data_IF_088499507106
#
_entry.id   IF_088499507106
#
_cell.length_a   1.000
_cell.length_b   1.000
_cell.length_c   1.000
_cell.angle_alpha   90.00
_cell.angle_beta   90.00
_cell.angle_gamma   90.00
#
_symmetry.space_group_name_H-M   'P 1'
#
loop_
_entity.id
_entity.type
_entity.pdbx_description
1 polymer ?
#
# COMPACT_ATOMS: atom_id res chain seq x y z
N UNK A 1 -2.50 -16.13 34.75
CA UNK A 1 -3.04 -14.88 35.22
C UNK A 1 -1.84 -14.70 35.93
N UNK A 2 -0.72 -13.92 35.55
CA UNK A 2 -0.12 -12.87 36.24
C UNK A 2 0.13 -11.79 36.65
N UNK A 3 -1.11 -11.07 36.41
CA UNK A 3 -1.86 -9.59 36.70
C UNK A 3 -3.31 -10.06 36.87
N UNK A 4 -3.87 -10.22 38.30
CA UNK A 4 -5.04 -10.06 38.77
C UNK A 4 -5.77 -8.73 38.49
N UNK A 5 -7.09 -8.37 38.10
CA UNK A 5 -7.57 -9.70 37.15
C UNK A 5 -8.13 -9.53 36.32
N UNK A 6 -6.90 -9.62 35.41
CA UNK A 6 -6.48 -9.26 33.87
C UNK A 6 -6.66 -10.65 33.42
N UNK A 7 -7.71 -10.93 32.30
CA UNK A 7 -7.96 -12.02 31.79
C UNK A 7 -6.94 -12.15 30.57
N UNK A 8 -7.06 -10.86 29.99
CA UNK A 8 -6.00 -11.16 28.94
C UNK A 8 -4.57 -10.74 28.96
N UNK A 9 -4.02 -11.50 28.64
CA UNK A 9 -2.61 -11.61 29.23
C UNK A 9 -1.64 -11.81 27.65
N UNK A 10 -0.34 -11.19 27.83
CA UNK A 10 0.85 -11.13 26.38
C UNK A 10 0.45 -13.14 26.63
N UNK A 11 1.21 -13.43 27.56
CA UNK A 11 1.74 -14.57 27.35
C UNK A 11 0.54 -15.86 26.51
N UNK A 12 -1.00 -15.23 26.89
CA UNK A 12 -1.69 -16.23 25.99
C UNK A 12 -2.06 -15.88 24.79
N UNK A 13 -1.85 -14.29 24.56
CA UNK A 13 -1.38 -13.86 22.90
C UNK A 13 -0.48 -14.70 22.56
N UNK A 14 0.67 -14.87 22.51
CA UNK A 14 1.69 -15.33 22.14
C UNK A 14 1.51 -16.93 21.90
N UNK A 15 0.45 -17.98 22.84
CA UNK A 15 0.17 -19.39 22.55
C UNK A 15 -0.91 -19.27 21.13
N UNK A 16 -1.89 -17.91 21.38
CA UNK A 16 -2.67 -18.17 20.21
C UNK A 16 -1.68 -17.44 18.61
N UNK A 17 -0.98 -16.96 18.96
CA UNK A 17 0.22 -16.48 17.57
C UNK A 17 1.00 -17.64 17.42
N UNK A 18 1.12 -18.62 17.90
CA UNK A 18 2.02 -20.06 17.48
C UNK A 18 0.94 -21.01 17.16
N UNK A 19 -0.43 -20.93 17.33
CA UNK A 19 -1.58 -21.57 16.79
C UNK A 19 -2.01 -20.91 16.01
N UNK A 20 -1.97 -19.58 15.56
CA UNK A 20 -2.30 -19.22 14.26
C UNK A 20 -1.63 -19.40 13.21
N UNK A 21 0.13 -19.34 13.65
CA UNK A 21 1.27 -19.56 12.54
C UNK A 21 0.89 -21.11 12.05
N UNK A 22 0.98 -22.13 13.42
CA UNK A 22 0.80 -23.35 12.79
C UNK A 22 -0.19 -23.51 11.71
N UNK A 23 -1.79 -22.71 12.21
CA UNK A 23 -3.13 -22.86 10.96
C UNK A 23 -2.48 -22.21 9.61
N UNK A 24 -1.62 -21.00 9.33
CA UNK A 24 -0.99 -20.33 8.85
C UNK A 24 0.08 -21.87 7.41
N UNK A 25 1.14 -22.51 8.31
CA UNK A 25 1.32 -23.81 7.77
C UNK A 25 0.87 -24.15 6.94
N UNK A 26 -0.02 -24.97 7.64
CA UNK A 26 -1.36 -25.76 7.14
C UNK A 26 -2.13 -25.55 6.28
N UNK A 27 -2.69 -24.59 5.69
CA UNK A 27 -3.27 -23.35 5.41
C UNK A 27 -2.55 -22.13 4.15
N UNK A 28 -1.69 -22.49 3.49
CA UNK A 28 -0.78 -21.81 2.84
C UNK A 28 -1.48 -20.93 1.78
N UNK A 29 -2.61 -21.00 1.44
CA UNK A 29 -3.14 -20.86 0.54
C UNK A 29 -3.75 -19.22 0.95
N UNK A 30 -4.77 -19.46 2.41
CA UNK A 30 -5.03 -18.42 3.67
C UNK A 30 -3.73 -17.30 3.59
N UNK A 31 -2.54 -17.92 4.15
CA UNK A 31 -1.36 -16.93 4.23
C UNK A 31 -1.35 -16.20 2.81
N UNK A 32 -1.02 -17.01 1.60
CA UNK A 32 -0.38 -16.20 0.43
C UNK A 32 -1.72 -15.31 0.32
N UNK A 33 -2.77 -15.80 0.41
CA UNK A 33 -4.22 -14.22 -0.28
C UNK A 33 -3.78 -13.63 0.73
N UNK A 34 -3.64 -13.82 2.43
CA UNK A 34 -3.36 -12.15 2.92
C UNK A 34 -2.05 -11.94 2.38
N UNK A 35 -0.65 -11.97 2.17
CA UNK A 35 0.10 -11.48 1.73
C UNK A 35 0.05 -10.75 0.23
N UNK A 36 -0.87 -11.63 -0.91
CA UNK A 36 -1.04 -10.60 -1.50
C UNK A 36 -2.02 -9.83 -1.44
N UNK A 37 -3.08 -10.06 -0.42
CA UNK A 37 -3.86 -8.45 -0.22
C UNK A 37 -2.90 -7.60 0.43
N UNK A 38 -2.21 -7.26 1.22
CA UNK A 38 -1.15 -6.87 1.45
C UNK A 38 -0.51 -6.17 0.66
N UNK A 39 0.58 -6.56 -0.76
CA UNK A 39 1.11 -6.41 -1.27
C UNK A 39 -0.09 -5.47 -2.35
N UNK A 40 -1.12 -5.92 -2.84
CA UNK A 40 -2.42 -5.12 -3.53
C UNK A 40 -2.28 -3.80 -3.20
N UNK A 41 -2.72 -3.39 -1.87
CA UNK A 41 -3.50 -2.68 -0.58
C UNK A 41 -1.60 -1.42 -1.29
N UNK A 42 -0.48 -1.88 -0.59
CA UNK A 42 0.44 -1.14 -0.80
C UNK A 42 0.58 -0.84 -2.22
N UNK A 43 0.51 -0.98 -3.87
CA UNK A 43 0.27 -0.99 -4.57
C UNK A 43 -0.61 0.21 -5.37
N UNK A 44 -1.90 0.30 -4.47
CA UNK A 44 -3.03 1.29 -4.22
C UNK A 44 -1.89 2.55 -3.88
N UNK A 45 -0.92 2.78 -2.90
CA UNK A 45 -0.38 4.07 -2.71
C UNK A 45 0.22 4.43 -3.97
N UNK A 46 0.81 3.52 -5.00
CA UNK A 46 1.41 4.07 -5.94
C UNK A 46 0.34 4.94 -7.58
N UNK A 47 -1.02 4.84 -6.76
CA UNK A 47 -1.73 5.02 -7.73
C UNK A 47 -1.86 6.86 -7.47
N UNK A 48 -1.44 7.52 -6.17
CA UNK A 48 -2.24 8.63 -5.56
C UNK A 48 -0.63 9.40 -6.40
N UNK A 49 -0.71 10.64 -7.19
CA UNK A 49 0.12 10.84 -7.52
C UNK A 49 1.32 11.74 -7.08
N UNK A 50 2.28 11.94 -7.00
CA UNK A 50 2.83 13.02 -6.43
C UNK A 50 4.03 14.27 -7.40
N UNK A 51 4.33 15.25 -6.98
CA UNK A 51 4.76 16.27 -7.64
C UNK A 51 5.31 17.11 -6.55
N UNK A 52 6.33 17.65 -6.78
CA UNK A 52 6.94 18.80 -6.22
C UNK A 52 6.12 19.32 -5.33
N UNK A 53 4.75 19.88 -5.21
CA UNK A 53 3.46 20.83 -4.46
C UNK A 53 3.58 20.53 -3.33
N UNK A 54 2.91 19.07 -4.13
CA UNK A 54 2.38 18.27 -3.09
C UNK A 54 3.29 17.08 -2.15
N UNK A 55 4.42 16.99 -2.11
CA UNK A 55 5.30 16.07 -1.39
C UNK A 55 5.39 16.34 0.17
N UNK A 56 5.32 17.48 0.81
CA UNK A 56 5.24 17.51 1.64
C UNK A 56 3.83 18.07 2.39
N UNK A 57 2.97 17.66 1.35
CA UNK A 57 1.38 18.74 1.89
C UNK A 57 -0.04 17.60 3.00
N UNK A 58 0.77 16.13 3.16
CA UNK A 58 0.28 15.33 3.94
C UNK A 58 -1.17 14.66 3.23
N UNK A 59 -0.64 15.35 1.63
CA UNK A 59 -2.23 14.53 0.98
C UNK A 59 -2.15 12.83 0.73
N UNK A 60 -1.04 12.35 1.35
CA UNK A 60 -0.93 10.75 1.07
C UNK A 60 -1.15 9.86 2.47
N UNK A 61 -1.47 11.19 3.71
CA UNK A 61 -1.28 10.50 4.88
C UNK A 61 -2.32 9.77 5.45
N UNK A 62 -3.84 10.00 4.69
CA UNK A 62 -5.04 8.97 4.97
C UNK A 62 -4.79 7.66 4.55
N UNK A 63 -3.83 7.63 3.13
CA UNK A 63 -3.82 6.38 2.78
C UNK A 63 -2.58 5.70 3.59
N UNK A 64 -1.62 6.21 4.20
CA UNK A 64 -0.53 5.88 4.93
C UNK A 64 -1.25 5.34 6.46
N UNK A 65 -1.91 5.84 7.45
CA UNK A 65 -2.53 5.59 8.00
C UNK A 65 -3.97 4.74 8.17
N UNK A 66 -4.42 4.56 6.92
CA UNK A 66 -4.95 3.52 6.53
C UNK A 66 -4.24 2.03 6.15
N UNK A 67 -3.16 2.01 5.89
CA UNK A 67 -2.52 0.56 5.79
C UNK A 67 -1.60 0.63 6.83
N UNK A 68 -1.58 1.52 8.16
CA UNK A 68 -1.29 1.35 9.72
C UNK A 68 -2.43 0.24 10.03
N UNK A 69 -3.32 0.75 10.47
CA UNK A 69 -4.62 0.23 10.81
C UNK A 69 -4.82 -0.95 10.14
N UNK A 70 -4.64 -1.59 9.03
CA UNK A 70 -4.77 -2.62 8.66
C UNK A 70 -3.91 -3.33 8.77
N UNK A 71 -2.24 -3.49 8.84
CA UNK A 71 -1.44 -4.14 9.83
C UNK A 71 -1.53 -4.13 11.74
N UNK A 72 -2.13 -3.48 11.57
CA UNK A 72 -2.41 -3.16 13.42
C UNK A 72 -3.68 -4.49 13.18
N UNK A 73 -4.60 -4.31 12.27
CA UNK A 73 -5.39 -5.24 12.27
C UNK A 73 -5.36 -6.95 12.35
N UNK A 74 -4.39 -7.03 11.85
CA UNK A 74 -3.57 -8.30 11.20
C UNK A 74 -2.81 -9.03 12.27
N UNK A 75 -1.71 -8.30 13.09
CA UNK A 75 -1.29 -8.21 14.24
C UNK A 75 -2.24 -8.66 15.16
N UNK A 76 -3.40 -7.83 15.42
CA UNK A 76 -4.51 -8.11 16.32
C UNK A 76 -5.26 -9.45 15.61
N UNK A 77 -5.42 -9.73 14.49
CA UNK A 77 -5.60 -10.78 14.40
C UNK A 77 -5.36 -12.40 14.58
N UNK A 78 -3.65 -12.13 14.87
CA UNK A 78 -3.24 -13.08 14.88
C UNK A 78 -2.68 -13.46 16.92
N UNK A 79 -2.96 -12.26 17.58
CA UNK A 79 -2.80 -12.25 18.82
C UNK A 79 -4.10 -12.41 19.55
N UNK A 80 -5.37 -13.10 18.35
CA UNK A 80 -6.32 -13.80 19.23
C UNK A 80 -7.38 -12.61 19.74
N UNK A 81 -7.05 -11.20 19.82
CA UNK A 81 -7.80 -9.80 19.82
C UNK A 81 -8.76 -9.78 18.84
N UNK A 82 -9.66 -10.50 18.44
CA UNK A 82 -10.39 -10.42 17.28
C UNK A 82 -10.97 -9.35 16.89
N UNK A 83 -12.08 -8.73 18.64
CA UNK A 83 -13.12 -7.26 18.24
C UNK A 83 -11.91 -6.26 17.79
N UNK A 84 -10.90 -5.77 18.25
CA UNK A 84 -10.15 -5.14 18.04
C UNK A 84 -9.28 -5.30 16.58
N UNK A 85 -9.37 -6.55 16.29
CA UNK A 85 -8.80 -6.71 14.73
C UNK A 85 -9.98 -6.17 13.68
N UNK A 86 -11.26 -5.99 13.76
CA UNK A 86 -12.27 -5.79 13.22
C UNK A 86 -12.74 -3.88 13.24
N UNK A 87 -12.24 -3.62 14.77
CA UNK A 87 -12.05 -2.53 14.96
C UNK A 87 -10.98 -1.75 13.72
N UNK A 88 -10.14 -2.25 13.86
CA UNK A 88 -8.99 -1.58 12.84
C UNK A 88 -9.02 -1.83 11.31
N UNK A 89 -9.97 -2.81 11.28
CA UNK A 89 -10.83 -2.65 9.57
C UNK A 89 -11.30 -1.75 9.55
N UNK A 90 -12.71 -1.01 10.27
CA UNK A 90 -13.45 -0.03 10.46
C UNK A 90 -12.33 1.11 9.99
N UNK A 91 -11.20 1.17 10.92
CA UNK A 91 -10.36 2.55 10.74
C UNK A 91 -9.54 2.31 9.49
N UNK A 92 -9.20 1.40 9.04
CA UNK A 92 -8.48 1.06 7.93
C UNK A 92 -9.08 1.83 6.83
N UNK A 93 -10.61 0.90 6.33
CA UNK A 93 -11.87 1.69 5.82
C UNK A 93 -11.69 3.13 5.86
N UNK A 94 -12.58 3.62 6.54
CA UNK A 94 -12.75 4.90 6.34
C UNK A 94 -11.55 5.81 6.12
N UNK A 95 -10.26 5.35 6.65
CA UNK A 95 -9.12 6.33 6.46
C UNK A 95 -8.51 6.34 4.84
N UNK A 96 -8.83 4.72 4.30
CA UNK A 96 -8.57 4.66 2.88
C UNK A 96 -9.40 5.06 1.72
N UNK A 97 -10.73 5.52 2.38
CA UNK A 97 -12.08 6.29 1.72
C UNK A 97 -11.18 7.99 1.92
N UNK A 98 -11.05 7.74 3.16
CA UNK A 98 -10.60 9.90 3.18
C UNK A 98 -9.04 9.95 2.36
N UNK A 99 -8.78 9.21 1.89
CA UNK A 99 -7.59 9.58 0.75
C UNK A 99 -7.95 9.78 -0.30
N UNK A 100 -9.01 9.32 -0.78
CA UNK A 100 -9.64 9.40 -2.18
C UNK A 100 -10.82 10.94 -1.88
N UNK A 101 -11.45 11.09 -0.78
CA UNK A 101 -11.75 11.97 -0.12
C UNK A 101 -11.24 13.65 -0.64
N UNK A 102 -10.10 13.79 0.23
CA UNK A 102 -9.22 14.72 0.59
C UNK A 102 -8.73 15.17 -1.14
N UNK A 103 -8.55 13.91 -1.98
CA UNK A 103 -7.70 14.64 -3.15
C UNK A 103 -8.77 14.40 -4.06
N UNK A 104 -10.07 14.20 -4.04
CA UNK A 104 -11.17 14.41 -4.96
C UNK A 104 -11.27 15.81 -6.10
N UNK A 105 -10.44 17.05 -5.20
CA UNK A 105 -10.63 17.88 -6.22
C UNK A 105 -8.95 18.47 -6.40
N UNK A 106 -8.19 17.10 -6.16
CA UNK A 106 -6.94 17.94 -7.01
C UNK A 106 -5.72 19.02 -5.72
N UNK A 107 -6.78 18.99 -5.20
CA UNK A 107 -5.55 20.09 -3.84
C UNK A 107 -6.47 19.59 -2.44
N UNK A 108 -5.98 18.14 -2.49
CA UNK A 108 -5.57 17.36 -1.15
C UNK A 108 -5.02 17.97 -0.26
N UNK A 109 -4.04 18.88 -0.57
CA UNK A 109 -2.75 19.18 -0.09
C UNK A 109 -3.02 20.66 0.93
N UNK A 110 -4.23 21.09 0.50
CA UNK A 110 -4.46 22.34 1.48
C UNK A 110 -5.93 21.43 1.84
N UNK A 111 -6.93 20.38 1.29
CA UNK A 111 -7.96 20.66 1.97
C UNK A 111 -7.31 19.53 3.40
N UNK A 112 -6.20 18.56 3.51
CA UNK A 112 -5.92 17.77 4.92
C UNK A 112 -5.56 18.98 5.70
N UNK A 113 -4.57 19.39 5.63
CA UNK A 113 -3.76 20.42 6.25
C UNK A 113 -4.86 20.81 8.02
N UNK A 114 -5.79 21.10 7.93
CA UNK A 114 -6.41 21.24 9.03
C UNK A 114 -6.75 20.24 9.82
N UNK A 115 -7.18 19.33 9.10
CA UNK A 115 -7.64 17.39 9.32
C UNK A 115 -5.91 16.84 9.90
N UNK A 116 -5.19 17.06 9.29
CA UNK A 116 -3.55 16.62 10.05
C UNK A 116 -3.22 17.26 10.90
N UNK A 117 -3.38 18.76 11.11
CA UNK A 117 -3.03 19.38 12.66
C UNK A 117 -3.87 19.31 13.65
N UNK A 118 -5.13 18.46 13.37
CA UNK A 118 -6.47 17.88 14.55
C UNK A 118 -6.80 18.88 14.64
N UNK A 119 -7.08 20.26 13.75
CA UNK A 119 -7.80 21.61 14.02
C UNK A 119 -9.43 20.91 13.53
N UNK A 120 -10.01 19.91 12.76
CA UNK A 120 -11.53 19.78 12.21
C UNK A 120 -11.18 18.01 12.29
N UNK A 121 -12.37 17.79 12.82
CA UNK A 121 -13.00 16.10 12.82
C UNK A 121 -12.97 15.60 11.41
N UNK A 122 -12.84 14.22 11.87
CA UNK A 122 -13.04 13.22 10.09
C UNK A 122 -14.34 13.41 9.88
N UNK A 123 -14.72 13.61 8.61
CA UNK A 123 -15.79 13.50 8.07
C UNK A 123 -16.55 12.45 8.46
N UNK A 124 -18.18 12.15 8.37
CA UNK A 124 -18.81 11.04 8.91
C UNK A 124 -19.02 10.64 7.82
N UNK A 125 -19.28 9.52 6.96
CA UNK A 125 -19.57 8.72 5.74
C UNK A 125 -20.41 9.26 5.09
N UNK A 126 -21.52 9.50 5.27
CA UNK A 126 -22.63 10.53 4.14
C UNK A 126 -22.19 11.72 3.75
N UNK A 127 -20.82 12.19 4.60
CA UNK A 127 -20.22 13.49 4.20
C UNK A 127 -19.21 12.93 3.23
N UNK A 128 -18.50 12.00 3.28
CA UNK A 128 -17.31 11.46 2.49
C UNK A 128 -18.22 11.33 0.94
N UNK A 129 -19.05 10.29 1.21
CA UNK A 129 -19.95 9.52 -0.13
C UNK A 129 -20.80 10.92 -0.61
N UNK A 130 -21.16 11.91 -0.20
CA UNK A 130 -21.97 12.81 -0.82
C UNK A 130 -20.27 13.69 -1.69
N UNK A 131 -19.09 13.81 -1.38
CA UNK A 131 -18.13 14.35 -1.73
C UNK A 131 -17.64 13.65 -2.99
N UNK A 132 -16.97 12.11 -2.73
CA UNK A 132 -16.80 11.17 -3.88
C UNK A 132 -17.32 11.36 -5.48
N UNK A 133 -19.27 11.35 -4.55
CA UNK A 133 -20.35 11.41 -5.64
C UNK A 133 -19.99 12.69 -6.54
N UNK A 134 -19.15 13.77 -6.39
CA UNK A 134 -18.99 14.66 -7.26
C UNK A 134 -18.22 14.65 -8.42
N UNK A 135 -17.30 13.55 -8.31
CA UNK A 135 -16.21 12.96 -9.06
C UNK A 135 -16.96 12.36 -10.23
N UNK A 136 -17.11 12.88 -11.35
CA UNK A 136 -18.14 11.79 -12.41
C UNK A 136 -17.87 10.90 -12.46
N UNK A 137 -16.39 9.91 -12.70
CA UNK A 137 -15.84 8.78 -12.66
C UNK A 137 -16.73 8.01 -12.13
N UNK A 138 -16.49 8.46 -10.81
CA UNK A 138 -16.90 7.56 -9.01
C UNK A 138 -18.73 7.68 -9.50
N UNK A 139 -19.57 8.74 -9.57
CA UNK A 139 -21.00 9.00 -9.98
C UNK A 139 -21.04 8.00 -11.04
N UNK A 140 -20.61 7.84 -12.33
CA UNK A 140 -21.08 7.10 -13.28
C UNK A 140 -20.99 5.46 -13.17
N UNK A 141 -20.06 4.97 -12.15
CA UNK A 141 -19.26 3.62 -12.46
C UNK A 141 -20.16 3.02 -10.74
N UNK A 142 -20.57 4.19 -9.67
CA UNK A 142 -21.49 3.87 -8.60
C UNK A 142 -23.25 3.60 -9.14
N UNK A 143 -23.64 4.22 -10.38
CA UNK A 143 -24.90 4.09 -11.17
C UNK A 143 -24.85 2.67 -11.59
N UNK A 144 -23.84 2.12 -11.64
CA UNK A 144 -23.43 0.91 -12.58
C UNK A 144 -23.36 -0.52 -11.63
N UNK A 145 -22.30 0.17 -10.43
CA UNK A 145 -22.02 -1.33 -9.62
C UNK A 145 -22.34 -0.97 -8.26
N UNK A 146 -23.74 -0.11 -7.77
CA UNK A 146 -24.03 0.15 -6.57
C UNK A 146 -22.37 0.21 -5.57
N UNK A 147 -21.87 1.09 -6.01
CA UNK A 147 -20.12 1.06 -5.14
C UNK A 147 -20.41 1.42 -3.71
N UNK A 148 -21.39 2.32 -3.27
CA UNK A 148 -21.90 3.11 -2.36
C UNK A 148 -22.72 1.60 -1.46
N UNK A 149 -23.21 0.59 -1.93
CA UNK A 149 -23.49 -0.13 -1.06
C UNK A 149 -22.78 -1.30 -0.98
N UNK A 150 -21.70 -1.51 -1.45
CA UNK A 150 -20.76 -2.10 -1.25
C UNK A 150 -20.15 -1.79 0.63
N UNK A 151 -19.91 -0.41 0.25
CA UNK A 151 -19.56 -0.03 1.14
C UNK A 151 -20.43 -0.37 2.92
N UNK A 152 -21.51 -0.16 2.40
CA UNK A 152 -23.11 -0.09 3.21
C UNK A 152 -23.20 -1.34 3.58
N UNK A 153 -22.87 -2.23 3.27
CA UNK A 153 -22.97 -3.52 3.61
C UNK A 153 -21.57 -3.77 4.26
N UNK A 154 -20.52 -3.28 4.66
CA UNK A 154 -19.29 -3.25 5.34
C UNK A 154 -19.56 -2.81 6.47
N UNK A 155 -20.70 -1.82 6.71
CA UNK A 155 -21.26 -0.58 8.28
C UNK A 155 -21.56 -1.65 8.99
N UNK A 156 -21.19 -2.77 9.01
CA UNK A 156 -21.73 -3.93 9.96
C UNK A 156 -20.45 -3.75 10.74
N UNK A 157 -19.29 -3.03 10.49
CA UNK A 157 -18.21 -3.38 11.19
C UNK A 157 -18.34 -2.39 12.29
N UNK A 158 -19.40 -1.04 12.11
CA UNK A 158 -19.88 -0.20 13.68
C UNK A 158 -20.18 -1.28 14.62
N UNK A 159 -20.36 -2.36 14.47
CA UNK A 159 -20.68 -3.06 15.80
C UNK A 159 -19.89 -3.37 16.64
N UNK A 160 -18.87 -3.27 16.12
CA UNK A 160 -17.54 -3.75 16.73
C UNK A 160 -16.86 -2.94 17.50
N UNK A 161 -17.10 -1.70 17.00
CA UNK A 161 -16.64 -0.32 17.81
C UNK A 161 -17.73 0.17 18.67
N UNK A 162 -19.27 -0.03 18.86
CA UNK A 162 -19.71 0.34 19.68
C UNK A 162 -20.74 -0.95 20.59
N UNK A 163 -19.88 -2.57 20.13
CA UNK A 163 -20.48 -3.28 20.61
C UNK A 163 -21.79 -3.93 20.68
N UNK A 164 -22.34 -4.09 19.80
CA UNK A 164 -24.11 -4.37 19.50
C UNK A 164 -24.03 -5.94 19.87
N UNK A 165 -24.13 -6.04 21.20
CA UNK A 165 -24.31 -7.12 21.96
C UNK A 165 -23.16 -8.71 22.07
N UNK A 166 -23.27 -9.47 22.34
CA UNK A 166 -22.61 -10.51 22.58
C UNK A 166 -21.42 -10.41 21.50
N UNK A 167 -22.77 -11.02 20.32
CA UNK A 167 -21.94 -11.02 19.01
C UNK A 167 -20.68 -10.55 18.51
N UNK A 168 -20.85 -9.38 18.80
CA UNK A 168 -19.58 -8.03 18.31
C UNK A 168 -18.80 -7.91 19.58
N UNK A 169 -19.08 -8.19 20.73
CA UNK A 169 -18.03 -8.73 21.72
C UNK A 169 -16.82 -8.82 21.85
N UNK A 170 -15.90 -9.01 22.49
CA UNK A 170 -14.74 -9.35 22.81
C UNK A 170 -15.22 -10.82 23.55
N UNK A 171 -16.47 -11.35 23.49
CA UNK A 171 -17.56 -12.71 23.29
C UNK A 171 -17.40 -13.31 22.56
N UNK A 172 -16.87 -12.85 21.41
CA UNK A 172 -16.77 -13.51 19.52
C UNK A 172 -16.23 -15.03 19.96
N UNK A 173 -17.26 -16.23 20.21
CA UNK A 173 -17.02 -17.66 19.88
C UNK A 173 -18.07 -17.99 20.46
N UNK A 174 -18.11 -19.62 19.70
CA UNK A 174 -19.25 -20.57 20.20
C UNK A 174 -19.06 -21.24 21.48
N UNK A 175 -18.23 -21.84 22.03
CA UNK A 175 -17.92 -22.39 23.27
C UNK A 175 -16.88 -20.95 23.71
N UNK A 176 -17.13 -20.11 25.25
CA UNK A 176 -16.06 -19.21 25.78
C UNK A 176 -15.17 -19.82 26.48
N UNK A 177 -13.78 -20.22 26.46
CA UNK A 177 -12.68 -19.68 27.45
C UNK A 177 -12.91 -17.87 28.10
N UNK A 178 -12.36 -17.95 28.87
CA UNK A 178 -12.46 -16.38 29.75
C UNK A 178 -11.22 -16.24 29.16
N UNK A 179 -10.80 -16.33 28.52
CA UNK A 179 -9.14 -15.42 28.04
C UNK A 179 -9.11 -15.89 26.55
N UNK A 180 -8.07 -15.28 25.65
CA UNK A 180 -7.67 -15.14 24.10
C UNK A 180 -7.78 -16.51 23.59
N UNK A 181 -8.19 -17.02 22.70
CA UNK A 181 -8.41 -18.36 22.41
C UNK A 181 -7.89 -18.19 20.71
N UNK A 182 -7.33 -19.60 19.94
CA UNK A 182 -7.69 -19.86 19.09
C UNK A 182 -8.82 -19.56 17.90
N UNK A 183 -9.37 -18.69 17.00
CA UNK A 183 -10.65 -19.24 16.47
C UNK A 183 -10.77 -18.84 15.01
N UNK A 184 -10.00 -20.27 14.05
CA UNK A 184 -10.22 -20.22 12.84
C UNK A 184 -11.56 -19.34 11.94
N UNK A 185 -12.45 -19.35 12.82
CA UNK A 185 -13.80 -19.09 11.90
C UNK A 185 -13.72 -17.59 11.79
N UNK A 186 -13.26 -16.87 12.88
CA UNK A 186 -13.06 -15.53 13.26
C UNK A 186 -11.68 -14.38 11.58
N UNK A 187 -10.68 -15.57 11.77
CA UNK A 187 -9.47 -15.21 10.86
C UNK A 187 -10.48 -15.54 9.64
N UNK A 188 -11.46 -16.21 8.73
CA UNK A 188 -11.94 -16.32 7.61
C UNK A 188 -12.64 -15.43 7.62
N UNK A 189 -13.60 -14.81 8.45
CA UNK A 189 -14.40 -13.59 8.63
C UNK A 189 -13.06 -12.09 8.42
N UNK A 190 -12.47 -12.58 9.14
CA UNK A 190 -11.91 -11.02 9.04
C UNK A 190 -11.29 -10.90 7.83
N UNK A 191 -10.37 -12.26 7.45
CA UNK A 191 -10.04 -11.99 6.15
C UNK A 191 -10.54 -11.96 4.68
N UNK A 192 -12.27 -12.42 4.56
CA UNK A 192 -13.37 -11.77 3.73
C UNK A 192 -12.99 -10.33 3.76
N UNK A 193 -13.41 -9.35 5.60
CA UNK A 193 -13.74 -8.29 5.23
C UNK A 193 -12.56 -7.48 4.74
N UNK A 194 -11.10 -8.05 5.16
CA UNK A 194 -10.24 -7.52 4.61
C UNK A 194 -9.99 -7.27 3.49
N UNK A 195 -10.33 -8.14 2.61
CA UNK A 195 -10.39 -8.55 0.85
C UNK A 195 -11.29 -7.04 0.27
N UNK A 196 -12.31 -7.62 1.18
CA UNK A 196 -13.97 -6.58 0.59
C UNK A 196 -13.39 -4.97 0.92
N UNK A 197 -12.83 -4.50 1.60
CA UNK A 197 -12.30 -3.24 2.22
C UNK A 197 -11.48 -3.36 0.66
N UNK A 198 -9.81 -3.85 0.57
CA UNK A 198 -8.95 -3.64 0.29
C UNK A 198 -9.69 -3.24 -1.59
N UNK A 199 -10.64 -4.35 -2.11
CA UNK A 199 -11.07 -4.10 -3.25
C UNK A 199 -12.05 -2.85 -3.24
N UNK A 200 -12.90 -1.75 -2.38
CA UNK A 200 -13.34 -1.30 -2.46
C UNK A 200 -12.89 -0.09 -2.47
N UNK A 201 -11.36 0.15 -1.89
CA UNK A 201 -10.87 1.08 -1.55
C UNK A 201 -9.70 1.17 -2.97
N UNK A 202 -9.34 -0.09 -3.52
CA UNK A 202 -8.76 0.20 -4.67
C UNK A 202 -9.93 0.59 -6.01
N UNK A 203 -10.69 0.15 -6.27
CA UNK A 203 -12.15 0.89 -6.80
C UNK A 203 -11.89 2.06 -7.10
N UNK A 204 -11.96 2.86 -5.63
CA UNK A 204 -11.96 4.49 -5.87
C UNK A 204 -11.08 5.04 -6.29
N UNK A 205 -9.83 4.47 -6.02
CA UNK A 205 -8.34 5.12 -5.82
C UNK A 205 -8.45 5.08 -8.01
N UNK A 206 -8.70 3.83 -8.73
CA UNK A 206 -8.56 3.54 -9.55
C UNK A 206 -9.54 4.59 -10.37
N UNK A 207 -11.20 4.76 -9.55
CA UNK A 207 -11.85 5.62 -10.35
C UNK A 207 -11.30 7.07 -10.45
N UNK A 208 -10.72 7.60 -9.36
CA UNK A 208 -10.09 8.62 -8.99
C UNK A 208 -8.76 9.37 -9.86
N UNK A 209 -8.30 8.15 -10.56
CA UNK A 209 -6.89 8.00 -11.56
C UNK A 209 -7.00 7.05 -11.97
N UNK A 210 -7.85 7.19 -13.03
CA UNK A 210 -8.38 5.97 -14.16
C UNK A 210 -7.11 6.12 -15.11
N UNK A 211 -6.15 6.73 -15.10
CA UNK A 211 -5.00 6.52 -15.37
C UNK A 211 -3.95 5.47 -15.04
N UNK A 212 -4.06 4.92 -14.28
CA UNK A 212 -3.37 3.59 -13.21
C UNK A 212 -3.97 2.65 -14.23
N UNK A 213 -5.21 2.75 -14.56
CA UNK A 213 -5.18 1.06 -15.79
C UNK A 213 -5.39 1.06 -17.31
N UNK A 214 -4.28 2.14 -17.60
CA UNK A 214 -3.66 2.17 -18.78
C UNK A 214 -2.24 1.38 -19.01
N UNK A 215 -2.84 0.50 -19.91
CA UNK A 215 -1.48 -0.38 -20.13
C UNK A 215 -0.50 0.63 -20.79
N UNK A 216 0.20 0.77 -20.30
CA UNK A 216 1.95 1.28 -21.31
C UNK A 216 3.38 0.95 -20.26
N UNK A 217 4.07 0.75 -20.89
CA UNK A 217 5.71 0.31 -21.28
C UNK A 217 5.97 1.67 -20.32
N UNK A 218 5.88 2.65 -19.42
CA UNK A 218 6.36 3.66 -18.99
C UNK A 218 8.00 3.62 -18.98
N UNK A 219 8.24 2.32 -18.73
CA UNK A 219 10.15 1.87 -18.25
C UNK A 219 10.24 2.66 -19.74
N UNK A 220 9.99 2.37 -21.15
CA UNK A 220 10.15 3.06 -22.57
C UNK A 220 10.50 4.54 -22.24
N UNK A 221 9.73 4.93 -21.51
CA UNK A 221 9.83 6.55 -21.62
C UNK A 221 10.72 7.55 -20.45
N UNK A 222 10.41 6.62 -19.68
CA UNK A 222 11.18 7.33 -18.35
C UNK A 222 12.60 6.19 -17.51
N UNK A 223 12.71 5.21 -18.05
CA UNK A 223 14.08 3.97 -17.67
C UNK A 223 13.28 4.03 -16.33
N UNK A 224 14.26 3.89 -15.55
CA UNK A 224 14.21 3.87 -14.30
C UNK A 224 13.38 4.54 -13.01
N UNK A 225 13.36 5.89 -13.49
CA UNK A 225 12.77 6.86 -13.30
C UNK A 225 11.49 7.52 -13.19
N UNK A 226 10.45 6.67 -13.64
CA UNK A 226 9.28 6.56 -13.61
C UNK A 226 8.36 7.27 -12.61
N UNK A 227 8.18 9.06 -13.02
CA UNK A 227 7.64 10.06 -12.19
C UNK A 227 6.15 9.11 -11.16
N UNK A 228 5.77 9.48 -10.37
CA UNK A 228 4.59 9.16 -10.06
C UNK A 228 3.63 9.77 -10.48
N UNK A 229 2.92 10.14 -11.83
CA UNK A 229 1.70 10.49 -11.89
C UNK A 229 0.25 9.85 -11.66
N UNK A 230 0.62 8.41 -11.39
CA UNK A 230 -0.52 7.69 -10.85
C UNK A 230 -0.78 6.44 -11.87
N UNK A 231 0.18 6.29 -12.74
CA UNK A 231 0.40 5.03 -13.76
C UNK A 231 0.84 3.77 -13.12
N UNK A 232 0.38 2.53 -13.71
CA UNK A 232 0.45 1.52 -12.98
C UNK A 232 1.28 0.39 -14.07
N UNK A 233 2.37 0.10 -13.92
CA UNK A 233 3.06 -1.18 -14.55
C UNK A 233 1.92 -2.40 -14.84
N UNK A 234 1.63 -2.96 -15.69
CA UNK A 234 1.11 -4.12 -16.21
C UNK A 234 0.84 -4.88 -15.29
N UNK A 235 1.94 -5.38 -15.07
CA UNK A 235 1.51 -6.62 -13.88
C UNK A 235 0.82 -5.78 -12.41
N UNK A 236 1.04 -5.04 -12.21
CA UNK A 236 0.35 -4.07 -10.75
C UNK A 236 -1.20 -4.14 -11.07
N UNK A 237 -1.33 -3.80 -12.56
CA UNK A 237 -3.04 -3.22 -12.75
C UNK A 237 -3.22 -4.78 -12.59
N UNK A 238 -2.76 -5.96 -13.38
CA UNK A 238 -2.98 -7.69 -13.21
C UNK A 238 -3.28 -7.90 -11.73
N UNK A 239 -2.62 -7.65 -11.00
CA UNK A 239 -2.72 -8.02 -9.41
C UNK A 239 -3.69 -7.44 -8.75
N UNK A 240 -4.11 -6.31 -9.49
CA UNK A 240 -5.48 -5.18 -8.90
C UNK A 240 -6.72 -6.15 -9.18
N UNK A 241 -6.67 -6.58 -10.62
CA UNK A 241 -7.89 -6.64 -11.12
C UNK A 241 -8.51 -7.76 -10.21
N UNK A 242 -7.23 -8.78 -9.98
CA UNK A 242 -7.59 -10.39 -9.49
C UNK A 242 -7.95 -10.30 -8.07
N UNK A 243 -8.33 -8.93 -7.24
CA UNK A 243 -9.42 -8.60 -6.06
C UNK A 243 -10.33 -7.81 -6.64
N UNK A 244 -10.99 -7.58 -7.97
CA UNK A 244 -11.89 -6.90 -8.10
C UNK A 244 -13.11 -7.48 -8.60
N UNK A 245 -14.02 -7.28 -7.97
CA UNK A 245 -15.42 -7.91 -8.56
C UNK A 245 -15.53 -7.74 -10.51
N UNK A 246 -16.18 -8.73 -11.06
CA UNK A 246 -16.40 -9.03 -12.30
C UNK A 246 -16.80 -7.85 -13.25
N UNK A 247 -16.21 -7.67 -14.03
CA UNK A 247 -15.86 -6.14 -15.03
C UNK A 247 -15.92 -5.02 -14.41
N UNK A 248 -14.99 -5.02 -13.10
CA UNK A 248 -14.72 -3.78 -12.55
C UNK A 248 -13.73 -3.13 -13.88
N UNK A 249 -12.40 -3.92 -13.37
CA UNK A 249 -11.45 -3.64 -14.51
C UNK A 249 -11.87 -2.93 -15.71
N UNK A 250 -12.91 -3.77 -16.69
CA UNK A 250 -13.01 -3.33 -17.78
C UNK A 250 -13.77 -2.11 -18.12
N UNK A 251 -15.05 -1.88 -17.11
CA UNK A 251 -15.49 -0.73 -16.94
C UNK A 251 -14.79 0.44 -16.92
N UNK A 252 -13.47 0.06 -15.47
CA UNK A 252 -12.50 1.46 -15.55
C UNK A 252 -11.74 1.88 -16.38
N UNK A 253 -11.46 0.63 -17.24
CA UNK A 253 -10.68 1.28 -18.38
C UNK A 253 -11.55 1.59 -19.61
N UNK A 254 -12.72 1.47 -19.87
CA UNK A 254 -13.73 2.21 -20.33
C UNK A 254 -13.72 3.83 -20.23
N UNK A 255 -13.73 4.44 -18.79
CA UNK A 255 -13.56 5.24 -17.63
C UNK A 255 -12.31 5.88 -18.11
N UNK A 256 -11.37 5.02 -18.63
CA UNK A 256 -10.29 5.67 -18.37
C UNK A 256 -9.85 6.06 -19.43
N UNK A 257 -10.39 5.69 -20.74
CA UNK A 257 -10.56 5.88 -22.52
C UNK A 257 -11.68 7.15 -22.50
N UNK A 258 -12.52 7.72 -21.92
CA UNK A 258 -13.28 8.90 -21.99
C UNK A 258 -12.67 9.75 -20.83
N UNK A 259 -11.89 9.48 -20.04
CA UNK A 259 -11.32 10.75 -19.33
C UNK A 259 -10.04 11.47 -19.52
N UNK A 260 -10.82 12.71 -19.99
CA UNK A 260 -10.05 13.76 -20.90
C UNK A 260 -8.62 14.00 -20.61
N UNK A 261 -8.18 14.49 -19.16
CA UNK A 261 -6.84 13.98 -18.40
C UNK A 261 -6.33 13.37 -18.63
N UNK A 262 -6.63 12.03 -18.40
CA UNK A 262 -5.67 10.90 -18.76
C UNK A 262 -5.28 10.56 -19.98
N UNK A 263 -6.07 10.90 -20.94
CA UNK A 263 -5.88 10.99 -22.53
C UNK A 263 -4.82 11.66 -22.78
N UNK A 264 -4.67 13.46 -21.81
CA UNK A 264 -4.03 14.10 -22.66
C UNK A 264 -2.58 14.03 -22.01
N UNK A 265 -2.69 13.30 -20.60
CA UNK A 265 -1.25 12.32 -20.08
C UNK A 265 -0.54 11.69 -21.33
N UNK A 266 -1.48 10.86 -21.29
CA UNK A 266 -0.85 9.90 -22.33
C UNK A 266 -0.59 10.41 -23.37
N UNK A 267 -1.35 10.97 -24.33
CA UNK A 267 -0.79 11.20 -25.53
C UNK A 267 0.82 12.38 -25.31
N UNK A 268 1.05 13.00 -23.94
CA UNK A 268 2.25 13.63 -23.54
C UNK A 268 3.36 12.91 -23.56
N UNK A 269 2.96 11.74 -22.61
CA UNK A 269 4.30 10.41 -22.92
C UNK A 269 4.25 10.33 -24.05
N UNK A 270 2.83 9.49 -25.14
CA UNK A 270 3.18 8.94 -26.43
C UNK A 270 4.59 9.65 -26.93
N UNK A 271 4.53 11.00 -26.61
CA UNK A 271 5.37 11.94 -27.63
C UNK A 271 7.08 12.25 -27.09
N UNK A 272 7.11 11.99 -26.33
CA UNK A 272 8.31 11.80 -25.65
C UNK A 272 9.31 10.73 -26.95
N UNK A 273 10.54 11.27 -26.92
CA UNK A 273 11.14 10.54 -27.55
C UNK A 273 11.65 9.11 -26.52
N UNK A 274 11.58 7.55 -27.12
CA UNK A 274 12.38 6.45 -26.46
C UNK A 274 13.30 6.59 -25.69
N UNK A 275 14.18 6.32 -24.13
CA UNK A 275 15.41 6.43 -24.04
C UNK A 275 15.98 5.06 -24.51
N UNK A 276 17.03 5.42 -24.92
CA UNK A 276 18.50 4.79 -24.97
C UNK A 276 18.85 3.86 -23.54
N UNK A 277 19.61 2.53 -24.40
CA UNK A 277 20.00 1.69 -23.50
C UNK A 277 21.12 2.74 -22.17
N UNK A 278 21.82 3.31 -23.21
CA UNK A 278 22.76 4.27 -22.50
C UNK A 278 22.49 5.78 -21.46
N UNK A 279 20.82 6.18 -21.56
CA UNK A 279 20.50 7.10 -20.92
C UNK A 279 19.79 6.65 -19.78
N UNK A 280 19.11 5.13 -19.59
CA UNK A 280 19.29 3.93 -18.29
C UNK A 280 20.40 3.97 -18.08
N UNK A 281 21.46 3.66 -18.31
CA UNK A 281 22.55 3.13 -17.70
C UNK A 281 23.19 4.83 -17.03
N UNK A 282 22.96 5.78 -17.72
CA UNK A 282 23.30 7.33 -16.57
C UNK A 282 22.52 7.26 -15.43
N UNK A 283 21.12 7.06 -15.87
CA UNK A 283 20.35 6.81 -14.63
C UNK A 283 20.39 6.12 -13.48
N UNK A 284 20.66 4.83 -13.95
CA UNK A 284 21.19 3.82 -12.58
C UNK A 284 22.32 4.32 -12.07
N UNK A 285 23.75 4.74 -12.89
CA UNK A 285 24.49 5.41 -12.64
C UNK A 285 24.50 6.23 -11.60
N UNK A 286 23.23 7.65 -11.52
CA UNK A 286 23.29 8.76 -10.80
C UNK A 286 22.65 8.11 -9.73
N UNK A 287 21.84 7.12 -9.55
CA UNK A 287 20.85 6.67 -8.77
C UNK A 287 22.37 6.06 -7.40
N UNK A 288 22.50 5.20 -8.16
CA UNK A 288 23.75 3.97 -7.49
C UNK A 288 25.17 5.46 -6.41
N UNK A 289 25.28 6.16 -7.32
CA UNK A 289 25.98 7.37 -6.75
C UNK A 289 25.32 8.22 -5.42
N UNK A 290 24.16 8.51 -5.63
CA UNK A 290 23.43 8.96 -4.91
C UNK A 290 23.58 8.02 -3.46
N UNK A 291 23.12 6.69 -3.70
CA UNK A 291 23.27 5.98 -2.22
C UNK A 291 24.26 5.70 -2.00
N UNK A 292 25.04 5.44 -2.79
CA UNK A 292 26.91 5.59 -2.07
C UNK A 292 27.08 6.93 -1.43
N UNK A 293 26.90 7.89 -1.88
CA UNK A 293 27.61 8.89 -1.53
C UNK A 293 26.45 9.16 -0.13
N UNK A 294 25.30 9.50 -0.17
CA UNK A 294 24.46 9.47 1.08
C UNK A 294 24.32 8.58 1.60
N UNK A 295 24.47 7.24 1.44
CA UNK A 295 24.26 6.28 2.57
C UNK A 295 25.63 5.26 3.19
N UNK A 296 25.82 4.36 2.32
CA UNK A 296 26.36 3.19 3.08
C UNK A 296 27.86 3.14 2.59
N UNK A 297 28.08 3.90 1.36
CA UNK A 297 29.40 3.79 0.84
C UNK A 297 29.89 2.90 -0.34
N UNK A 298 30.98 2.75 -0.69
CA UNK A 298 30.94 2.39 -2.13
C UNK A 298 31.03 0.58 -1.62
N UNK A 299 31.65 0.29 -0.52
CA UNK A 299 32.50 -1.12 -0.24
C UNK A 299 31.24 -1.54 0.48
N UNK A 300 30.00 -1.39 1.34
CA UNK A 300 28.81 -1.46 1.55
C UNK A 300 27.79 -1.53 0.36
N UNK A 301 27.62 -0.71 -0.29
CA UNK A 301 26.49 -1.13 -1.38
C UNK A 301 27.13 -2.06 -2.56
N UNK A 302 28.47 -2.41 -3.09
CA UNK A 302 29.06 -3.54 -3.41
C UNK A 302 29.18 -4.96 -2.58
N UNK A 303 28.77 -5.25 -1.50
CA UNK A 303 28.68 -6.61 -0.69
C UNK A 303 26.85 -6.36 -0.82
N UNK A 304 26.45 -5.68 -0.80
CA UNK A 304 24.34 -5.66 -1.14
C UNK A 304 24.38 -6.00 -2.78
N UNK A 305 25.38 -5.59 -3.54
CA UNK A 305 25.10 -6.17 -4.72
C UNK A 305 25.49 -7.68 -4.99
N UNK A 306 26.57 -7.96 -4.70
CA UNK A 306 27.22 -9.63 -4.15
C UNK A 306 26.01 -10.47 -3.62
N UNK A 307 25.18 -9.75 -2.67
CA UNK A 307 24.42 -10.54 -1.64
C UNK A 307 23.64 -10.58 -2.52
N UNK A 308 23.06 -9.55 -3.04
CA UNK A 308 21.27 -9.61 -4.41
C UNK A 308 21.71 -10.73 -5.58
N UNK A 309 23.32 -10.66 -5.56
CA UNK A 309 23.55 -11.69 -7.42
C UNK A 309 23.63 -12.95 -6.53
N UNK A 310 23.98 -13.73 -5.42
CA UNK A 310 23.82 -14.79 -4.73
C UNK A 310 22.18 -15.36 -4.71
N UNK A 311 21.04 -14.41 -4.21
CA UNK A 311 19.86 -14.02 -3.79
C UNK A 311 18.94 -15.06 -4.99
N UNK A 312 19.65 -14.38 -6.25
CA UNK A 312 18.95 -14.80 -7.55
C UNK A 312 19.54 -15.65 -8.12
N UNK A 313 20.46 -16.47 -7.31
CA UNK A 313 21.44 -17.71 -7.77
C UNK A 313 22.29 -17.41 -9.36
N UNK A 314 22.55 -16.49 -9.21
CA UNK A 314 23.70 -15.89 -10.46
C UNK A 314 25.26 -16.06 -9.43
N UNK A 315 26.41 -16.04 -10.40
CA UNK A 315 27.81 -16.64 -10.06
C UNK A 315 28.34 -15.48 -10.28
N UNK A 316 27.75 -14.73 -10.82
CA UNK A 316 29.03 -13.74 -11.70
C UNK A 316 28.11 -12.35 -12.36
N UNK A 317 28.40 -11.17 -12.22
CA UNK A 317 27.72 -10.05 -13.26
C UNK A 317 27.91 -10.10 -14.29
N UNK A 318 27.48 -9.73 -15.19
CA UNK A 318 27.75 -9.23 -16.20
C UNK A 318 28.77 -8.60 -16.97
N UNK A 319 28.75 -7.79 -18.16
CA UNK A 319 29.94 -7.06 -18.40
C UNK A 319 29.57 -5.98 -18.16
N UNK A 320 28.02 -5.40 -18.26
CA UNK A 320 27.37 -4.41 -18.23
C UNK A 320 27.57 -3.54 -16.51
N UNK A 321 27.34 -4.23 -15.87
CA UNK A 321 27.63 -4.63 -14.31
C UNK A 321 28.63 -3.92 -14.11
N UNK A 322 29.42 -4.84 -14.10
CA UNK A 322 31.07 -5.10 -14.06
C UNK A 322 32.18 -3.72 -14.64
N UNK A 323 31.46 -3.40 -15.77
CA UNK A 323 31.93 -1.92 -16.25
C UNK A 323 31.20 -0.91 -15.25
N UNK A 324 30.00 -0.80 -14.88
CA UNK A 324 29.66 -0.09 -13.98
C UNK A 324 30.20 0.20 -11.96
N UNK A 325 30.21 -1.41 -11.84
CA UNK A 325 31.00 -1.36 -10.78
C UNK A 325 32.85 -0.66 -10.72
N UNK A 326 33.36 -0.84 -11.86
CA UNK A 326 34.89 -0.26 -12.06
C UNK A 326 35.08 1.23 -12.06
N UNK A 327 33.30 1.92 -12.86
CA UNK A 327 33.30 3.36 -13.00
C UNK A 327 33.35 3.66 -11.35
N UNK A 328 32.06 3.67 -11.01
CA UNK A 328 31.80 3.75 -9.17
C UNK A 328 32.61 3.63 -8.61
N UNK A 329 33.40 2.32 -8.73
CA UNK A 329 34.72 1.96 -8.08
C UNK A 329 35.93 3.34 -7.80
N UNK A 330 35.97 3.56 -8.87
CA UNK A 330 36.95 4.96 -9.49
C UNK A 330 36.35 6.32 -9.25
N UNK A 331 34.94 6.27 -9.67
CA UNK A 331 34.85 7.79 -9.01
C UNK A 331 34.58 7.81 -7.21
N UNK A 332 33.85 6.40 -6.50
CA UNK A 332 33.97 6.76 -5.24
C UNK A 332 35.49 6.84 -4.46
N UNK A 333 36.78 6.35 -5.18
CA UNK A 333 38.41 6.42 -4.77
C UNK A 333 38.29 7.94 -4.98
N UNK A 334 38.15 8.32 -6.02
CA UNK A 334 38.48 10.11 -6.08
C UNK A 334 38.03 11.45 -5.30
N UNK A 335 36.47 10.59 -4.47
CA UNK A 335 35.76 11.74 -3.98
C UNK A 335 35.84 10.96 -2.53
N UNK A 336 36.62 10.19 -2.38
CA UNK A 336 36.23 9.75 -0.89
C UNK A 336 35.19 9.34 -0.27
N UNK A 337 34.44 8.54 -1.01
CA UNK A 337 33.06 7.70 -0.62
C UNK A 337 32.67 5.94 -0.60
N UNK A 338 34.19 5.19 -0.35
CA UNK A 338 34.86 4.27 -0.01
C UNK A 338 34.16 3.74 1.46
N UNK A 339 33.57 4.64 1.85
CA UNK A 339 32.91 4.63 3.41
C UNK A 339 31.84 5.25 3.48
N UNK A 340 30.71 4.92 4.79
CA UNK A 340 29.62 5.24 4.77
C UNK A 340 29.59 6.90 5.41
N UNK A 341 28.71 7.29 4.76
CA UNK A 341 28.24 8.77 5.04
C UNK A 341 28.59 8.98 6.51
N UNK A 342 27.99 7.82 7.49
CA UNK A 342 28.15 8.25 8.81
C UNK A 342 29.43 8.00 9.42
N UNK A 343 30.30 7.46 8.73
CA UNK A 343 32.17 7.62 9.23
C UNK A 343 32.50 8.59 9.05
N UNK A 344 32.08 8.72 7.80
CA UNK A 344 33.05 10.07 6.82
C UNK A 344 32.51 11.10 7.95
N UNK A 345 31.69 11.23 8.30
CA UNK A 345 31.10 12.39 9.58
C UNK A 345 31.30 12.59 10.34
N UNK A 346 31.85 11.26 11.04
CA UNK A 346 32.60 10.75 12.14
C UNK A 346 31.29 10.73 13.03
N UNK A 347 29.95 10.32 13.18
CA UNK A 347 28.97 9.45 13.42
C UNK A 347 29.32 8.23 13.86
N UNK A 348 29.84 7.94 15.46
CA UNK A 348 29.52 6.75 16.21
C UNK A 348 28.04 6.25 16.00
N UNK A 349 28.47 5.15 15.27
CA UNK A 349 27.29 4.34 15.05
C UNK A 349 27.40 3.24 15.67
#
# INVERSE_FOLDING_TARGET
>A
MKFNPYIYEPDQSLEVYKETETYFNENSEIKKQIEELGWIYHTVGMIIPQNFENFWSGHNFPFIESWEELQVSFTQICFGLYKQAFVSLRSGLELGMLSVYYNINDDGHNAVKEWLNSKENTPRADKIWKILRQNNNIKKFDVKHNLEQVHKDLGYLHNYVHTKGAKYSNRMGLLKSNSQSFEKKLISKWLKSYADIISLISSLHLLKYPISVVRFDYGKKFGIDIPSFGGLEEYNIDKIASILPHKYLEDIQIISQEDLTTQEIIQEIILLPDMTENQIEDQIIILEKSVIENGLGFTAWLENQESLLKLFGQSEFDERMKNRIEFLRNWSIENEFLESKAKRMGWEI
#
